data_IF_100380145167
#
_entry.id   IF_100380145167
#
_cell.length_a   1.000
_cell.length_b   1.000
_cell.length_c   1.000
_cell.angle_alpha   90.00
_cell.angle_beta   90.00
_cell.angle_gamma   90.00
#
_symmetry.space_group_name_H-M   'P 1'
#
loop_
_entity.id
_entity.type
_entity.pdbx_description
1 polymer ?
#
# COMPACT_ATOMS: atom_id res chain seq x y z
N UNK A 1 0.05 -11.07 -11.09
CA UNK A 1 0.10 -11.20 -9.99
C UNK A 1 -0.67 -10.20 -9.37
N UNK A 2 -1.47 -10.47 -7.68
CA UNK A 2 -1.83 -9.44 -7.20
C UNK A 2 -0.90 -8.54 -6.35
N UNK A 3 0.04 -7.24 -6.75
CA UNK A 3 0.85 -6.34 -6.05
C UNK A 3 -0.02 -5.93 -4.94
N UNK A 4 -1.01 -5.34 -5.00
CA UNK A 4 -1.17 -4.61 -4.15
C UNK A 4 -2.94 -4.95 -3.68
N UNK A 5 -3.14 -5.47 -2.89
CA UNK A 5 -4.18 -5.80 -1.83
C UNK A 5 -5.43 -4.67 -1.95
N UNK A 6 -4.92 -3.61 -1.32
CA UNK A 6 -5.52 -1.91 -1.12
C UNK A 6 -5.92 -1.62 -2.62
N UNK A 7 -5.34 -1.77 -3.62
CA UNK A 7 -5.60 -1.34 -4.62
C UNK A 7 -6.71 -2.30 -5.59
N UNK A 8 -6.82 -3.44 -5.36
CA UNK A 8 -7.58 -4.39 -5.88
C UNK A 8 -9.06 -4.08 -5.01
N UNK A 9 -8.84 -3.64 -3.44
CA UNK A 9 -10.00 -3.07 -2.85
C UNK A 9 -11.11 -2.19 -2.82
N UNK A 10 -10.26 -1.43 -3.97
CA UNK A 10 -10.88 -0.02 -4.69
C UNK A 10 -11.34 0.03 -5.84
N UNK A 11 -11.49 -1.13 -6.32
CA UNK A 11 -12.44 -1.58 -7.43
C UNK A 11 -13.73 -1.13 -6.97
N UNK A 12 -14.61 -0.28 -8.08
CA UNK A 12 -16.09 -0.21 -7.83
C UNK A 12 -16.99 -1.41 -7.72
N UNK A 13 -16.34 -2.35 -8.40
CA UNK A 13 -17.13 -3.70 -8.70
C UNK A 13 -17.07 -4.87 -7.99
N UNK A 14 -16.29 -4.51 -6.59
CA UNK A 14 -15.76 -5.39 -6.00
C UNK A 14 -16.88 -6.00 -4.91
N UNK A 15 -17.18 -7.26 -4.64
CA UNK A 15 -17.54 -8.05 -3.96
C UNK A 15 -16.64 -9.16 -3.61
N UNK A 16 -17.01 -9.54 -2.11
CA UNK A 16 -16.89 -10.85 -1.15
C UNK A 16 -15.87 -12.48 -2.32
N UNK A 17 -17.11 -12.37 -3.15
CA UNK A 17 -16.80 -13.69 -4.11
C UNK A 17 -15.86 -13.10 -5.38
N UNK A 18 -15.64 -12.15 -5.56
CA UNK A 18 -14.60 -11.83 -6.65
C UNK A 18 -13.23 -12.57 -6.87
N UNK A 19 -13.01 -13.46 -8.13
CA UNK A 19 -12.00 -13.73 -8.18
C UNK A 19 -10.50 -13.24 -8.30
N UNK A 20 -9.72 -13.56 -7.81
CA UNK A 20 -8.27 -13.33 -7.30
C UNK A 20 -7.54 -14.66 -7.86
N UNK A 21 -6.47 -14.32 -8.76
CA UNK A 21 -6.10 -15.24 -9.22
C UNK A 21 -4.46 -15.08 -8.63
N UNK A 22 -3.68 -16.73 -7.77
CA UNK A 22 -2.59 -16.51 -7.43
C UNK A 22 -2.03 -17.64 -7.81
N UNK A 23 -1.41 -17.85 -8.69
CA UNK A 23 -0.66 -18.90 -9.69
C UNK A 23 -1.67 -19.34 -10.48
N UNK A 24 -1.54 -20.89 -10.83
CA UNK A 24 -2.80 -21.12 -11.47
C UNK A 24 -4.08 -21.27 -10.89
N UNK A 25 -4.27 -21.31 -9.41
CA UNK A 25 -5.38 -21.23 -8.89
C UNK A 25 -6.49 -19.56 -8.50
N UNK A 26 -7.71 -20.17 -8.63
CA UNK A 26 -8.59 -18.91 -8.06
C UNK A 26 -8.94 -18.96 -7.01
N UNK A 27 -9.08 -17.65 -5.93
CA UNK A 27 -9.70 -17.93 -5.11
C UNK A 27 -10.50 -16.53 -4.53
N UNK A 28 -11.28 -16.19 -3.96
CA UNK A 28 -12.14 -15.23 -3.74
C UNK A 28 -11.39 -14.10 -3.11
N UNK A 29 -11.68 -12.62 -3.01
CA UNK A 29 -10.79 -11.80 -2.20
C UNK A 29 -10.94 -11.81 -0.89
N UNK A 30 -12.51 -12.40 -0.51
CA UNK A 30 -12.38 -12.88 1.03
C UNK A 30 -11.47 -13.84 1.26
N UNK A 31 -11.73 -14.69 0.92
CA UNK A 31 -10.50 -15.74 1.48
C UNK A 31 -9.08 -15.60 1.21
N UNK A 32 -8.44 -14.79 0.10
CA UNK A 32 -7.29 -14.36 0.58
C UNK A 32 -7.06 -13.36 1.46
N UNK A 33 -8.16 -12.70 1.75
CA UNK A 33 -7.48 -11.47 2.76
C UNK A 33 -7.61 -12.20 4.07
N UNK A 34 -8.89 -12.99 4.33
CA UNK A 34 -8.94 -13.96 5.76
C UNK A 34 -7.56 -15.07 5.86
N UNK A 35 -6.77 -15.49 4.94
CA UNK A 35 -5.72 -16.02 4.70
C UNK A 35 -4.51 -15.22 5.17
N UNK A 36 -4.48 -13.98 4.49
CA UNK A 36 -3.65 -13.48 4.96
C UNK A 36 -3.55 -12.96 6.78
N UNK A 37 -4.70 -12.43 6.90
CA UNK A 37 -4.80 -11.90 8.16
C UNK A 37 -4.25 -13.24 9.22
N UNK A 38 -4.57 -14.76 9.02
CA UNK A 38 -4.76 -15.68 9.60
C UNK A 38 -3.08 -16.07 9.98
N UNK A 39 -2.34 -15.85 9.06
CA UNK A 39 -0.71 -15.94 8.98
C UNK A 39 0.05 -14.12 9.35
N UNK A 40 -0.58 -13.30 9.58
CA UNK A 40 -0.74 -11.86 10.65
C UNK A 40 -0.91 -12.32 11.87
N UNK A 41 -2.21 -13.15 12.18
CA UNK A 41 -2.28 -13.31 13.92
C UNK A 41 -1.57 -14.25 14.31
N UNK A 42 -1.23 -15.51 13.33
CA UNK A 42 -0.06 -16.34 13.89
C UNK A 42 0.84 -15.46 14.34
N UNK A 43 1.53 -14.63 13.24
CA UNK A 43 3.30 -14.06 13.74
C UNK A 43 3.33 -13.39 14.84
N UNK A 44 2.30 -12.58 14.69
CA UNK A 44 2.01 -12.08 16.11
C UNK A 44 1.48 -12.76 17.85
N UNK A 45 1.34 -13.72 17.22
CA UNK A 45 1.22 -14.99 18.68
C UNK A 45 2.80 -15.45 18.51
N UNK A 46 3.47 -15.73 17.51
CA UNK A 46 4.72 -16.32 17.94
C UNK A 46 5.52 -15.00 19.23
N UNK A 47 5.36 -13.79 18.37
CA UNK A 47 6.09 -12.93 19.24
C UNK A 47 5.40 -12.39 20.64
N UNK A 48 4.74 -13.39 21.24
CA UNK A 48 4.07 -13.29 22.15
C UNK A 48 3.07 -12.19 22.55
N UNK A 49 2.54 -11.80 21.69
CA UNK A 49 1.14 -10.80 21.31
C UNK A 49 0.19 -11.46 21.91
N UNK A 50 -0.98 -11.88 22.69
CA UNK A 50 -1.89 -12.50 23.06
C UNK A 50 -3.25 -12.03 22.24
N UNK A 51 -2.90 -11.88 21.08
CA UNK A 51 -4.39 -11.70 20.19
C UNK A 51 -5.70 -12.30 20.32
N UNK A 52 -6.01 -13.44 21.01
CA UNK A 52 -7.23 -13.53 21.50
C UNK A 52 -7.82 -12.52 22.99
N UNK A 53 -6.96 -11.88 23.68
CA UNK A 53 -7.29 -10.88 24.61
C UNK A 53 -7.40 -9.61 23.92
N UNK A 54 -6.65 -9.65 23.41
CA UNK A 54 -6.34 -8.13 22.14
C UNK A 54 -8.10 -7.88 22.28
N UNK A 55 -7.84 -6.42 22.07
CA UNK A 55 -8.67 -5.42 21.36
C UNK A 55 -7.91 -4.86 19.77
N UNK A 56 -8.68 -5.51 18.66
CA UNK A 56 -7.90 -4.60 17.24
C UNK A 56 -8.92 -3.67 17.16
N UNK A 57 -8.27 -2.22 16.46
CA UNK A 57 -9.02 -1.65 15.92
C UNK A 57 -8.34 -1.41 14.27
N UNK A 58 -9.73 -1.44 13.61
CA UNK A 58 -8.90 -1.54 11.64
C UNK A 58 -9.14 -0.39 11.37
N UNK A 59 -8.05 0.32 10.63
CA UNK A 59 -7.84 1.50 9.80
C UNK A 59 -8.58 1.25 8.16
N UNK A 60 -9.13 2.10 7.63
CA UNK A 60 -9.64 2.11 6.38
C UNK A 60 -9.43 3.62 5.85
N UNK A 61 -9.19 3.42 4.57
CA UNK A 61 -9.21 4.62 3.83
C UNK A 61 -10.42 5.74 3.69
N UNK A 62 -10.08 7.15 4.25
CA UNK A 62 -10.93 8.30 4.73
C UNK A 62 -12.40 8.03 3.78
N UNK A 63 -12.02 7.88 2.31
CA UNK A 63 -13.17 7.84 1.44
C UNK A 63 -13.30 6.37 0.99
N UNK A 64 -13.77 5.56 1.98
CA UNK A 64 -13.59 4.00 1.26
C UNK A 64 -15.26 3.75 1.48
N UNK A 65 -16.19 2.69 0.66
CA UNK A 65 -17.20 2.97 0.86
C UNK A 65 -17.26 1.63 1.00
N UNK A 66 -18.84 0.99 1.01
CA UNK A 66 -19.14 -0.35 0.76
C UNK A 66 -18.13 -1.62 1.05
N UNK A 67 -17.36 -2.12 -0.02
CA UNK A 67 -17.01 -3.59 0.08
C UNK A 67 -15.41 -2.89 0.58
N UNK A 68 -15.45 -1.91 0.43
CA UNK A 68 -13.32 -1.29 1.03
C UNK A 68 -13.53 -1.40 2.38
N UNK A 69 -15.01 -0.95 2.84
CA UNK A 69 -14.75 -1.27 4.44
C UNK A 69 -15.32 -2.24 4.81
N UNK A 70 -15.97 -3.33 4.34
CA UNK A 70 -17.07 -4.21 4.94
C UNK A 70 -16.28 -5.57 4.76
N UNK A 71 -15.42 -5.68 3.51
CA UNK A 71 -14.43 -6.96 3.37
C UNK A 71 -13.77 -7.24 4.16
N UNK A 72 -12.60 -6.27 4.39
CA UNK A 72 -11.40 -5.83 5.80
C UNK A 72 -12.05 -6.41 7.03
N UNK A 73 -13.06 -5.93 6.93
CA UNK A 73 -14.18 -6.31 8.88
C UNK A 73 -14.07 -7.46 8.46
N UNK A 74 -14.98 -8.41 7.65
CA UNK A 74 -15.61 -9.34 7.90
C UNK A 74 -13.93 -10.41 7.73
N UNK A 75 -12.84 -9.90 7.01
CA UNK A 75 -11.57 -10.74 6.83
C UNK A 75 -11.15 -11.21 8.15
N UNK A 76 -10.92 -9.49 8.92
CA UNK A 76 -10.80 -9.69 10.35
C UNK A 76 -11.65 -10.68 11.39
N UNK A 77 -12.88 -10.45 11.32
CA UNK A 77 -13.63 -11.88 12.40
C UNK A 77 -13.55 -13.10 11.83
N UNK A 78 -13.39 -13.17 10.75
CA UNK A 78 -12.99 -15.18 9.87
C UNK A 78 -11.84 -15.30 10.24
N UNK A 79 -10.52 -14.73 10.82
CA UNK A 79 -9.48 -14.59 10.64
C UNK A 79 -8.98 -14.87 12.45
N UNK A 80 -10.26 -14.59 13.49
CA UNK A 80 -10.50 -14.66 14.46
C UNK A 80 -9.78 -13.58 15.14
N UNK A 81 -9.47 -12.55 14.67
CA UNK A 81 -9.45 -11.38 15.56
C UNK A 81 -10.47 -10.45 16.26
N UNK A 82 -10.59 -9.90 17.26
CA UNK A 82 -11.65 -9.30 18.17
C UNK A 82 -11.75 -8.08 17.82
N UNK A 83 -12.42 -7.18 16.84
CA UNK A 83 -12.48 -6.01 16.15
C UNK A 83 -13.45 -4.89 17.23
N UNK A 84 -12.74 -4.26 17.68
CA UNK A 84 -13.16 -3.45 18.75
C UNK A 84 -13.59 -1.97 18.39
N UNK A 85 -13.44 -1.61 17.40
CA UNK A 85 -13.99 -0.04 16.52
C UNK A 85 -13.28 -0.19 15.12
N UNK A 86 -13.71 1.13 13.98
CA UNK A 86 -12.97 0.72 12.69
C UNK A 86 -12.63 2.04 12.92
N UNK A 87 -11.65 2.84 12.40
CA UNK A 87 -11.18 4.11 12.17
C UNK A 87 -10.64 4.51 11.04
N UNK A 88 -10.91 6.03 10.37
CA UNK A 88 -10.75 5.94 9.37
C UNK A 88 -8.57 6.34 8.92
N UNK A 89 -7.96 5.82 8.51
CA UNK A 89 -6.57 5.88 8.40
C UNK A 89 -5.90 6.94 8.48
N UNK A 90 -6.41 7.99 7.66
CA UNK A 90 -5.72 9.73 8.13
C UNK A 90 -5.97 10.06 10.22
N UNK A 91 -7.08 9.53 10.59
CA UNK A 91 -7.63 9.99 11.85
C UNK A 91 -7.03 8.95 12.25
N UNK A 92 -6.19 7.80 12.21
CA UNK A 92 -5.16 6.99 13.22
C UNK A 92 -4.01 7.92 13.49
N UNK A 93 -3.53 8.14 11.77
CA UNK A 93 -1.90 8.59 12.07
C UNK A 93 -1.73 10.15 12.98
N UNK A 94 -3.08 10.61 12.69
CA UNK A 94 -3.17 11.91 13.33
C UNK A 94 -3.35 11.44 14.75
N UNK A 95 -3.86 10.87 15.37
CA UNK A 95 -3.88 10.49 16.75
C UNK A 95 -2.91 9.63 17.28
N UNK A 96 -2.40 9.18 16.80
CA UNK A 96 -0.67 8.51 17.08
C UNK A 96 0.18 9.36 16.95
N UNK A 97 0.45 10.64 16.01
CA UNK A 97 1.13 11.68 15.77
C UNK A 97 1.09 12.64 17.33
N UNK A 98 -0.16 12.90 17.43
CA UNK A 98 -0.59 13.68 18.55
C UNK A 98 -0.35 13.55 20.19
N UNK A 99 -0.37 11.65 19.90
CA UNK A 99 0.27 11.02 20.99
C UNK A 99 1.33 11.26 21.64
N UNK A 100 2.51 10.91 20.87
CA UNK A 100 3.79 10.99 20.39
C UNK A 100 4.49 12.43 20.74
N UNK A 101 3.69 13.48 19.66
CA UNK A 101 3.96 14.90 20.02
C UNK A 101 3.00 15.47 20.43
N UNK A 102 2.22 15.10 21.75
CA UNK A 102 1.53 15.95 22.61
C UNK A 102 1.44 17.77 22.57
N UNK A 103 3.40 18.01 22.48
CA UNK A 103 3.65 19.07 22.78
C UNK A 103 3.61 19.88 21.41
N UNK A 104 3.13 19.82 19.90
CA UNK A 104 3.20 20.23 19.15
C UNK A 104 1.90 20.82 18.59
N UNK A 105 0.58 19.85 19.11
CA UNK A 105 -0.74 20.29 19.12
C UNK A 105 -1.15 21.62 20.15
N UNK A 106 -1.66 22.52 20.00
CA UNK A 106 -2.17 23.60 21.11
C UNK A 106 -3.48 24.37 20.35
N UNK A 107 -3.77 25.21 21.07
CA UNK A 107 -4.93 25.67 20.80
C UNK A 107 -4.99 26.68 19.59
N UNK A 108 -3.48 27.04 19.19
CA UNK A 108 -3.17 27.61 17.72
C UNK A 108 -2.98 26.64 16.76
N UNK A 109 -2.47 25.30 16.98
CA UNK A 109 -1.99 24.63 16.16
C UNK A 109 -3.31 23.48 16.31
N UNK A 110 -4.03 22.88 15.52
CA UNK A 110 -5.24 22.29 15.68
C UNK A 110 -5.19 21.24 14.63
N UNK A 111 -4.32 21.94 13.35
CA UNK A 111 -4.87 21.27 12.22
C UNK A 111 -2.96 20.25 11.71
N UNK A 112 -3.31 19.02 11.37
CA UNK A 112 -2.51 18.00 10.97
C UNK A 112 -2.73 18.04 9.35
N UNK A 113 -1.80 17.86 8.66
CA UNK A 113 -1.76 17.09 7.40
C UNK A 113 -1.19 15.63 7.42
N UNK A 114 -1.75 14.96 6.96
CA UNK A 114 -1.13 13.42 6.76
C UNK A 114 -1.29 13.55 5.44
N UNK A 115 -0.17 12.92 5.44
CA UNK A 115 0.87 12.67 3.88
C UNK A 115 0.85 11.23 3.99
N UNK A 116 0.01 10.72 2.84
CA UNK A 116 0.11 8.66 3.11
C UNK A 116 0.52 8.24 1.50
N UNK A 117 2.09 8.09 1.48
CA UNK A 117 2.27 7.44 0.12
C UNK A 117 2.29 5.50 0.31
N UNK A 118 1.60 5.56 -0.10
CA UNK A 118 1.90 3.36 -0.36
C UNK A 118 2.63 2.95 -1.38
N UNK A 119 2.25 1.65 -1.44
CA UNK A 119 2.82 0.81 -2.32
C UNK A 119 2.03 0.97 -3.77
N UNK A 120 0.04 1.07 -3.26
CA UNK A 120 -0.27 1.38 -4.18
C UNK A 120 -1.62 2.37 -4.68
N UNK A 121 -1.42 3.67 -3.29
CA UNK A 121 -2.30 4.60 -3.39
C UNK A 121 -1.25 5.93 -2.24
N UNK A 122 -1.83 6.91 -2.83
CA UNK A 122 -1.57 8.38 -2.21
C UNK A 122 -2.48 9.00 -1.85
N UNK A 123 -2.57 8.65 -0.61
CA UNK A 123 -3.78 9.76 0.55
C UNK A 123 -2.99 11.21 0.97
N UNK A 124 -3.96 12.53 0.88
CA UNK A 124 -3.16 13.03 1.61
C UNK A 124 -4.49 13.81 2.64
N UNK A 125 -4.91 13.42 4.00
CA UNK A 125 -5.68 14.52 4.35
C UNK A 125 -5.70 15.60 5.34
N UNK A 126 -6.71 16.24 5.74
CA UNK A 126 -6.22 17.21 7.06
C UNK A 126 -7.47 17.01 7.67
N UNK A 127 -6.57 16.76 9.04
CA UNK A 127 -7.48 16.18 10.13
C UNK A 127 -7.55 17.50 11.32
N UNK A 128 -8.48 17.59 11.72
CA UNK A 128 -8.25 19.00 13.11
C UNK A 128 -8.57 18.10 14.38
N UNK A 129 -7.82 18.80 15.47
CA UNK A 129 -7.64 18.05 16.39
C UNK A 129 -7.68 18.89 17.10
N UNK A 130 -8.81 18.44 18.41
CA UNK A 130 -9.34 19.21 19.50
C UNK A 130 -9.51 18.16 20.61
N UNK A 131 -8.54 18.60 21.65
CA UNK A 131 -8.50 17.73 22.92
C UNK A 131 -7.95 16.07 22.40
N UNK A 132 -9.40 14.87 22.68
CA UNK A 132 -8.80 13.46 21.91
C UNK A 132 -10.11 13.93 21.00
N UNK A 133 -10.27 14.47 19.76
CA UNK A 133 -11.35 14.21 18.94
C UNK A 133 -10.01 14.71 17.76
N UNK A 134 -10.33 14.04 16.58
CA UNK A 134 -9.76 13.65 15.49
C UNK A 134 -10.86 13.28 14.17
N UNK A 135 -10.94 15.01 13.66
CA UNK A 135 -12.11 15.09 12.80
C UNK A 135 -11.36 15.13 11.08
N UNK A 136 -11.50 14.46 10.08
CA UNK A 136 -11.09 14.44 8.96
C UNK A 136 -11.94 15.79 8.11
N UNK A 137 -11.46 16.71 8.04
CA UNK A 137 -11.99 17.92 7.38
C UNK A 137 -12.02 17.69 5.88
N UNK A 138 -10.98 17.15 5.39
CA UNK A 138 -10.99 17.20 3.82
C UNK A 138 -10.02 15.80 3.67
N UNK A 139 -10.25 14.98 2.57
CA UNK A 139 -9.42 13.89 2.00
C UNK A 139 -9.32 14.20 0.64
N UNK A 140 -8.11 13.62 -0.18
CA UNK A 140 -7.99 13.26 -1.30
C UNK A 140 -7.29 12.02 -2.08
N UNK A 141 -7.29 11.38 -2.66
CA UNK A 141 -6.50 10.23 -2.65
C UNK A 141 -6.14 9.59 -4.43
N UNK A 142 -5.28 9.64 -4.92
CA UNK A 142 -4.92 8.72 -5.85
C UNK A 142 -4.58 7.34 -5.74
N UNK A 143 -5.63 6.70 -6.92
CA UNK A 143 -5.41 5.15 -6.56
C UNK A 143 -4.32 4.59 -7.62
N UNK A 144 -3.58 5.48 -8.67
CA UNK A 144 -2.89 5.04 -9.79
C UNK A 144 -1.19 5.86 -9.22
N UNK A 145 -1.32 5.92 -7.89
CA UNK A 145 0.21 6.64 -7.35
C UNK A 145 0.57 6.03 -6.41
N UNK A 146 1.38 5.31 -6.16
CA UNK A 146 2.48 4.54 -5.26
C UNK A 146 3.83 3.86 -5.67
N UNK A 147 4.11 3.03 -4.70
CA UNK A 147 5.24 2.68 -5.14
C UNK A 147 5.49 1.56 -6.12
N UNK A 148 4.56 1.09 -6.19
CA UNK A 148 4.16 0.07 -7.77
C UNK A 148 3.96 0.58 -8.92
N UNK A 149 3.59 1.76 -8.84
CA UNK A 149 3.73 2.78 -10.14
C UNK A 149 5.01 3.07 -10.78
N UNK A 150 5.93 3.05 -9.56
CA UNK A 150 7.45 3.71 -9.66
C UNK A 150 8.14 2.33 -10.02
N UNK A 151 7.40 0.80 -9.68
CA UNK A 151 8.13 -0.27 -10.08
C UNK A 151 8.18 -0.79 -11.35
N UNK A 152 6.74 -0.20 -11.81
CA UNK A 152 6.14 -0.47 -13.59
C UNK A 152 6.74 0.71 -14.50
N UNK A 153 7.32 2.04 -14.12
CA UNK A 153 7.69 2.72 -14.45
C UNK A 153 9.16 2.43 -14.84
N UNK A 154 9.75 2.34 -13.86
CA UNK A 154 11.41 1.41 -13.76
C UNK A 154 11.41 0.16 -15.14
N UNK A 155 10.63 -1.15 -15.06
CA UNK A 155 9.97 -1.76 -15.66
C UNK A 155 10.29 -1.60 -17.18
N UNK A 156 8.94 -0.58 -17.39
CA UNK A 156 8.97 0.07 -19.17
C UNK A 156 10.29 0.30 -19.38
N UNK A 157 11.34 1.30 -18.67
CA UNK A 157 12.36 2.04 -18.99
C UNK A 157 13.41 0.69 -19.16
N UNK A 158 13.73 -0.18 -18.14
CA UNK A 158 14.38 -1.65 -18.86
C UNK A 158 13.71 -2.04 -20.33
N UNK A 159 12.86 -2.46 -20.39
CA UNK A 159 11.47 -2.99 -21.40
C UNK A 159 12.58 -1.78 -22.66
N UNK A 160 12.11 -0.65 -22.53
CA UNK A 160 12.59 0.23 -23.75
C UNK A 160 13.98 0.11 -24.13
N UNK A 161 15.36 0.05 -23.27
CA UNK A 161 16.28 -0.38 -23.26
C UNK A 161 16.77 -1.28 -23.59
N UNK A 162 16.23 -2.21 -23.35
CA UNK A 162 16.31 -3.65 -24.14
C UNK A 162 15.76 -4.03 -25.43
N UNK A 163 14.69 -2.77 -25.88
CA UNK A 163 14.27 -3.47 -27.12
C UNK A 163 13.63 -4.61 -27.18
N UNK A 164 12.65 -5.00 -26.18
CA UNK A 164 11.85 -5.62 -25.48
C UNK A 164 10.53 -4.94 -25.25
N UNK A 165 9.59 -6.02 -26.49
CA UNK A 165 7.95 -5.25 -26.23
C UNK A 165 7.55 -6.15 -24.91
N UNK A 166 6.55 -5.96 -24.29
CA UNK A 166 5.61 -6.25 -22.69
C UNK A 166 5.55 -7.68 -23.00
N UNK A 167 4.98 -7.18 -24.02
CA UNK A 167 3.92 -8.84 -25.00
C UNK A 167 4.99 -9.94 -25.02
N UNK A 168 6.18 -9.44 -25.36
CA UNK A 168 7.49 -10.42 -25.49
C UNK A 168 7.70 -11.22 -23.96
N UNK A 169 6.80 -11.02 -23.01
CA UNK A 169 7.59 -11.74 -22.10
C UNK A 169 6.74 -12.47 -21.16
N UNK A 170 6.95 -13.73 -20.80
CA UNK A 170 6.25 -14.46 -20.09
C UNK A 170 5.78 -13.93 -18.71
N UNK A 171 4.54 -14.18 -17.95
CA UNK A 171 4.03 -13.87 -16.87
C UNK A 171 5.26 -13.81 -16.09
N UNK A 172 5.77 -14.60 -16.03
CA UNK A 172 7.07 -15.14 -14.63
C UNK A 172 8.08 -13.85 -15.07
N UNK A 173 8.49 -13.84 -16.09
CA UNK A 173 9.27 -12.99 -16.51
C UNK A 173 9.04 -11.44 -16.21
N UNK A 174 7.79 -11.11 -16.48
CA UNK A 174 7.64 -9.71 -16.28
C UNK A 174 7.49 -9.47 -14.82
N UNK A 175 6.87 -10.54 -13.86
CA UNK A 175 6.83 -10.70 -12.33
C UNK A 175 8.56 -10.35 -11.62
N UNK A 176 9.45 -11.58 -12.21
CA UNK A 176 10.57 -11.26 -11.52
C UNK A 176 11.08 -9.79 -12.07
N UNK A 177 11.02 -9.22 -13.46
CA UNK A 177 11.35 -7.93 -13.70
C UNK A 177 10.89 -6.44 -12.61
N UNK A 178 9.95 -6.86 -12.52
CA UNK A 178 9.36 -5.75 -11.08
C UNK A 178 9.51 -6.46 -9.65
N UNK A 179 10.28 -7.50 -9.64
CA UNK A 179 10.48 -7.30 -8.27
C UNK A 179 11.68 -7.17 -8.20
N UNK A 180 12.34 -7.14 -9.21
CA UNK A 180 13.75 -6.27 -9.33
C UNK A 180 13.67 -5.32 -9.46
N UNK A 181 12.78 -4.86 -9.64
CA UNK A 181 12.61 -3.21 -9.46
C UNK A 181 12.32 -2.62 -8.37
N UNK A 182 11.33 -3.45 -7.88
CA UNK A 182 11.25 -3.24 -6.49
C UNK A 182 12.25 -3.28 -5.29
N UNK A 183 12.68 -3.81 -5.55
CA UNK A 183 14.38 -4.34 -4.79
C UNK A 183 14.97 -3.22 -4.73
N UNK A 184 15.59 -2.94 -6.31
CA UNK A 184 16.71 -2.28 -6.46
C UNK A 184 15.79 -0.60 -5.94
N UNK A 185 14.98 -0.16 -6.33
CA UNK A 185 14.22 1.24 -5.58
C UNK A 185 14.21 1.25 -3.77
N UNK A 186 13.84 0.14 -2.95
CA UNK A 186 13.33 -0.03 -1.59
C UNK A 186 15.08 -0.14 -1.38
N UNK A 187 15.99 -0.58 -1.96
CA UNK A 187 17.74 -0.13 -1.30
C UNK A 187 18.70 0.87 -2.35
N UNK A 188 17.69 1.89 -2.81
CA UNK A 188 18.12 2.64 -3.53
C UNK A 188 19.15 3.99 -2.76
N UNK A 189 20.56 3.96 -2.46
CA UNK A 189 21.27 4.68 -1.76
C UNK A 189 20.89 6.23 -2.59
N UNK A 190 20.74 6.83 -1.52
CA UNK A 190 20.48 8.49 -1.66
C UNK A 190 21.56 9.28 -2.85
N UNK A 191 22.82 8.68 -3.03
CA UNK A 191 23.55 9.12 -4.09
C UNK A 191 23.66 8.55 -5.26
N UNK A 192 22.97 7.29 -5.09
CA UNK A 192 23.61 6.55 -6.78
C UNK A 192 23.07 7.45 -7.69
N UNK A 193 24.05 6.81 -8.33
CA UNK A 193 22.90 7.59 -10.15
C UNK A 193 22.68 6.53 -10.99
N UNK A 194 22.64 5.66 -10.75
CA UNK A 194 22.34 4.33 -11.65
C UNK A 194 21.72 3.34 -10.74
N UNK A 195 20.88 2.59 -11.39
CA UNK A 195 20.01 1.30 -11.08
C UNK A 195 20.51 0.34 -12.21
N UNK A 196 21.17 -1.05 -11.54
CA UNK A 196 21.13 -2.13 -12.75
C UNK A 196 20.31 -3.16 -12.58
N UNK A 197 19.44 -3.76 -13.60
CA UNK A 197 18.60 -4.18 -13.64
C UNK A 197 19.02 -5.55 -14.23
N UNK A 198 18.74 -6.92 -14.35
CA UNK A 198 19.11 -7.90 -15.35
C UNK A 198 17.89 -8.45 -15.99
N UNK A 199 17.47 -8.67 -17.32
CA UNK A 199 16.62 -9.09 -17.78
C UNK A 199 17.06 -9.68 -18.89
N UNK A 200 16.96 -11.47 -18.99
CA UNK A 200 17.59 -12.26 -20.12
C UNK A 200 18.57 -12.53 -19.86
N UNK A 201 19.47 -12.38 -18.57
CA UNK A 201 21.00 -12.31 -18.63
C UNK A 201 21.56 -11.05 -19.01
N UNK A 202 21.36 -10.05 -19.58
CA UNK A 202 21.80 -8.85 -20.18
C UNK A 202 21.70 -7.54 -18.98
N UNK A 203 22.62 -7.00 -18.50
CA UNK A 203 22.38 -6.22 -17.13
C UNK A 203 22.20 -4.36 -17.78
N UNK A 204 21.17 -4.07 -17.75
CA UNK A 204 20.30 -2.84 -17.95
C UNK A 204 20.57 -2.04 -16.87
N UNK A 205 21.45 -0.65 -17.39
CA UNK A 205 21.65 0.30 -16.33
C UNK A 205 20.49 1.96 -16.58
N UNK A 206 19.97 1.73 -15.93
CA UNK A 206 19.06 3.23 -15.77
C UNK A 206 19.94 4.47 -14.77
N UNK A 207 19.64 5.50 -15.36
CA UNK A 207 19.98 6.31 -14.74
C UNK A 207 19.01 7.11 -13.76
N UNK A 208 19.29 7.31 -12.42
CA UNK A 208 18.22 7.47 -11.19
C UNK A 208 17.83 9.18 -11.73
N UNK A 209 18.40 9.41 -12.02
CA UNK A 209 17.69 11.18 -12.35
C UNK A 209 16.81 11.09 -13.46
N UNK A 210 17.24 10.32 -14.29
CA UNK A 210 15.10 9.66 -15.14
C UNK A 210 14.40 9.30 -14.70
N UNK A 211 14.24 8.73 -13.56
CA UNK A 211 13.21 7.68 -13.09
C UNK A 211 12.54 9.46 -12.00
N UNK A 212 13.25 10.19 -11.30
CA UNK A 212 12.84 11.28 -10.26
C UNK A 212 12.20 11.83 -11.64
N UNK A 213 12.90 12.47 -12.97
CA UNK A 213 12.08 13.41 -14.00
C UNK A 213 10.57 12.86 -14.11
N UNK A 214 10.61 11.08 -14.22
CA UNK A 214 9.12 11.14 -14.75
C UNK A 214 8.31 10.34 -13.33
N UNK A 215 8.77 10.67 -12.05
CA UNK A 215 8.01 10.72 -11.41
C UNK A 215 7.65 11.99 -10.45
N UNK A 216 8.32 13.35 -11.51
CA UNK A 216 7.83 14.59 -11.20
C UNK A 216 6.55 14.92 -11.97
N UNK A 217 5.56 15.28 -11.96
CA UNK A 217 4.42 15.99 -12.89
C UNK A 217 5.23 17.11 -13.23
N UNK A 218 4.64 17.22 -14.41
CA UNK A 218 5.37 18.89 -15.73
C UNK A 218 4.68 19.80 -14.43
N UNK A 219 5.40 20.92 -14.60
CA UNK A 219 5.19 22.18 -13.51
C UNK A 219 4.41 22.77 -14.19
#
# INVERSE_FOLDING_TARGET
MLRSLKRALAAPTLTASTPVRLGEQSFSVLEVLTSYLRHVKAELEKQNVAVDRARVVVAVPAHAYGAQRLLPLEAFQQAGFRVAAMLNEPSAAGFEYTHRKATTVSSRRTRVLVYDLGGGTFDTSLVDVVGTSHEVLASHGLGDLGGDDVDLLMATNVLNRAGIAEEDLSPTELDDLLDQCRDAKEHLPPQSRRVLIVLRGQAIVLPVTGLYKACTPPV
#
